data_IF_179965921839
#
_entry.id   IF_179965921839
#
_cell.length_a   1.000
_cell.length_b   1.000
_cell.length_c   1.000
_cell.angle_alpha   90.00
_cell.angle_beta   90.00
_cell.angle_gamma   90.00
#
_symmetry.space_group_name_H-M   'P 1'
#
loop_
_entity.id
_entity.type
_entity.pdbx_description
1 polymer ?
#
# COMPACT_ATOMS: atom_id res chain seq x y z
N UNK A 1 -9.73 -7.35 18.10
CA UNK A 1 -10.57 -7.35 16.73
C UNK A 1 -9.94 -8.08 15.44
N UNK A 2 -10.16 -9.15 14.96
CA UNK A 2 -10.12 -10.02 14.05
C UNK A 2 -9.64 -8.87 13.01
N UNK A 3 -8.47 -8.43 12.37
CA UNK A 3 -8.60 -7.39 11.58
C UNK A 3 -8.43 -8.18 9.93
N UNK A 4 -9.81 -7.82 9.06
CA UNK A 4 -9.64 -8.53 7.98
C UNK A 4 -7.85 -7.97 7.68
N UNK A 5 -7.67 -9.34 6.87
CA UNK A 5 -6.11 -9.14 5.91
C UNK A 5 -6.42 -8.02 4.99
N UNK A 6 -5.36 -7.13 4.46
CA UNK A 6 -5.88 -5.69 3.79
C UNK A 6 -6.10 -6.27 2.45
N UNK A 7 -5.21 -7.71 2.26
CA UNK A 7 -4.92 -8.31 0.73
C UNK A 7 -6.54 -8.43 0.90
N UNK A 8 -7.93 -9.20 1.33
CA UNK A 8 -9.01 -9.51 1.26
C UNK A 8 -9.48 -8.23 1.37
N UNK A 9 -9.16 -7.15 1.88
CA UNK A 9 -10.27 -5.48 2.10
C UNK A 9 -9.98 -5.26 0.60
N UNK A 10 -8.90 -5.34 0.02
CA UNK A 10 -8.39 -4.28 -1.27
C UNK A 10 -9.41 -5.66 -2.47
N UNK A 11 -8.91 -6.87 -2.49
CA UNK A 11 -9.73 -8.14 -3.28
C UNK A 11 -11.38 -7.75 -3.55
N UNK A 12 -11.99 -7.01 -1.95
CA UNK A 12 -13.51 -7.45 -2.17
C UNK A 12 -13.79 -5.70 -2.46
N UNK A 13 -12.68 -4.22 -2.43
CA UNK A 13 -12.65 -3.20 -3.10
C UNK A 13 -13.29 -3.22 -4.37
N UNK A 14 -11.99 -4.11 -4.88
CA UNK A 14 -11.89 -4.12 -6.36
C UNK A 14 -12.41 -4.94 -7.17
N UNK A 15 -13.61 -5.90 -6.16
CA UNK A 15 -14.48 -6.62 -7.09
C UNK A 15 -15.56 -5.78 -6.87
N UNK A 16 -15.55 -4.96 -6.24
CA UNK A 16 -16.76 -3.86 -5.94
C UNK A 16 -17.13 -2.85 -6.93
N UNK A 17 -15.16 -2.31 -7.40
CA UNK A 17 -15.31 -0.83 -8.55
C UNK A 17 -15.10 -1.76 -9.53
N UNK A 18 -15.31 -2.89 -9.76
CA UNK A 18 -15.15 -4.01 -11.40
C UNK A 18 -13.24 -3.27 -11.82
N UNK A 19 -12.44 -2.84 -10.49
CA UNK A 19 -10.86 -3.14 -10.83
C UNK A 19 -10.40 -4.21 -10.97
N UNK A 20 -9.13 -4.49 -11.81
CA UNK A 20 -8.38 -5.75 -11.51
C UNK A 20 -7.25 -5.80 -10.71
N UNK A 21 -7.24 -6.64 -9.73
CA UNK A 21 -5.60 -7.41 -8.77
C UNK A 21 -4.64 -8.18 -9.16
N UNK A 22 -3.51 -7.57 -9.51
CA UNK A 22 -2.66 -8.54 -9.73
C UNK A 22 -1.86 -8.48 -8.64
N UNK A 23 -1.14 -9.42 -7.93
CA UNK A 23 0.32 -9.74 -7.03
C UNK A 23 1.20 -10.45 -7.70
N UNK A 24 2.65 -9.62 -8.18
CA UNK A 24 3.78 -9.95 -8.75
C UNK A 24 4.84 -10.30 -7.78
N UNK A 25 5.97 -11.08 -7.15
CA UNK A 25 7.33 -10.87 -7.04
C UNK A 25 7.79 -10.32 -7.68
N UNK A 26 8.75 -9.43 -7.48
CA UNK A 26 9.57 -8.24 -8.23
C UNK A 26 10.89 -8.99 -8.02
N UNK A 27 11.31 -8.89 -6.74
CA UNK A 27 12.71 -9.08 -6.26
C UNK A 27 12.73 -9.72 -4.92
N UNK A 28 13.69 -10.56 -5.55
CA UNK A 28 14.17 -11.68 -3.94
C UNK A 28 15.84 -11.58 -3.58
N UNK A 29 16.12 -10.64 -2.18
CA UNK A 29 17.15 -10.43 -2.30
C UNK A 29 17.84 -10.15 -0.44
N UNK A 30 18.70 -10.56 -0.52
CA UNK A 30 19.71 -10.42 0.82
C UNK A 30 20.28 -12.48 1.43
N UNK A 31 20.87 -11.94 2.95
CA UNK A 31 21.69 -12.58 3.07
C UNK A 31 20.20 -14.44 3.88
N UNK A 32 20.86 -15.64 3.72
CA UNK A 32 20.18 -16.58 4.44
C UNK A 32 19.45 -16.44 5.25
N UNK A 33 19.28 -15.30 6.13
CA UNK A 33 19.29 -15.03 7.40
C UNK A 33 18.39 -14.02 7.76
N UNK A 34 18.27 -12.64 6.53
CA UNK A 34 17.63 -11.90 6.22
C UNK A 34 17.48 -11.82 5.04
N UNK A 35 16.32 -12.42 4.53
CA UNK A 35 16.01 -12.61 3.10
C UNK A 35 14.69 -11.35 3.23
N UNK A 36 14.70 -10.45 1.80
CA UNK A 36 13.59 -9.69 1.54
C UNK A 36 13.24 -10.01 0.17
N UNK A 37 11.72 -9.75 0.13
CA UNK A 37 11.20 -10.01 -0.96
C UNK A 37 10.35 -8.40 -1.26
N UNK A 38 10.38 -8.35 -2.61
CA UNK A 38 9.62 -7.03 -3.06
C UNK A 38 8.49 -7.43 -3.86
N UNK A 39 7.96 -7.37 -3.50
CA UNK A 39 6.70 -7.50 -4.34
C UNK A 39 5.60 -6.17 -4.82
N UNK A 40 4.91 -6.32 -6.04
CA UNK A 40 4.40 -5.56 -6.77
C UNK A 40 2.65 -5.72 -6.42
N UNK A 41 1.90 -4.95 -5.97
CA UNK A 41 0.27 -5.27 -6.53
C UNK A 41 0.06 -3.85 -7.49
N UNK A 42 -0.48 -4.31 -8.48
CA UNK A 42 -1.32 -3.98 -9.86
C UNK A 42 -2.77 -3.74 -8.92
N UNK A 43 -3.59 -2.43 -8.95
CA UNK A 43 -4.49 -1.94 -9.23
C UNK A 43 -5.24 -1.28 -9.96
N UNK A 44 -5.96 -1.94 -11.10
CA UNK A 44 -6.39 -1.14 -12.17
C UNK A 44 -4.88 -0.38 -13.03
N UNK A 45 -5.08 0.71 -13.18
CA UNK A 45 -4.03 1.60 -13.90
C UNK A 45 -2.94 1.99 -12.47
N UNK A 46 -2.81 1.69 -11.09
CA UNK A 46 -2.05 2.07 -10.12
C UNK A 46 -1.24 1.41 -9.65
N UNK A 47 0.25 1.02 -9.46
CA UNK A 47 0.77 0.01 -8.85
C UNK A 47 1.49 0.50 -7.26
N UNK A 48 1.65 -0.64 -6.62
CA UNK A 48 2.10 -0.18 -5.46
C UNK A 48 3.25 -1.59 -5.23
N UNK A 49 4.16 -1.11 -4.48
CA UNK A 49 5.38 -2.19 -4.48
C UNK A 49 5.49 -2.26 -2.48
N UNK A 50 5.18 -3.33 -2.40
CA UNK A 50 6.27 -3.36 -0.60
C UNK A 50 7.01 -4.53 -0.57
N UNK A 51 7.88 -3.67 0.40
CA UNK A 51 9.19 -4.69 0.56
C UNK A 51 9.36 -5.15 2.00
N UNK A 52 9.63 -6.74 2.51
CA UNK A 52 9.58 -7.15 3.67
C UNK A 52 9.96 -8.51 3.79
N UNK A 53 10.28 -8.76 5.01
CA UNK A 53 11.03 -10.21 5.45
C UNK A 53 10.09 -10.90 5.06
N UNK A 54 8.79 -11.32 4.20
CA UNK A 54 8.17 -12.30 3.85
C UNK A 54 7.45 -12.12 2.79
N UNK A 55 7.00 -12.96 1.73
CA UNK A 55 6.42 -12.60 0.46
C UNK A 55 4.59 -11.83 1.14
N UNK A 56 4.46 -13.01 2.17
CA UNK A 56 3.34 -12.73 2.62
C UNK A 56 3.29 -11.52 3.43
N UNK A 57 4.55 -10.90 4.12
CA UNK A 57 4.63 -9.55 4.89
C UNK A 57 3.96 -8.59 3.62
N UNK A 58 4.94 -8.75 3.07
CA UNK A 58 5.25 -7.90 0.90
C UNK A 58 3.80 -7.69 0.46
N UNK A 59 3.38 -8.56 0.29
CA UNK A 59 1.89 -8.61 0.02
C UNK A 59 0.94 -7.85 0.47
N UNK A 60 0.74 -7.75 2.00
CA UNK A 60 0.24 -6.84 3.10
C UNK A 60 1.04 -5.43 2.86
N UNK A 61 2.23 -5.50 3.22
CA UNK A 61 2.29 -4.06 2.92
C UNK A 61 2.04 -3.10 1.21
N UNK A 62 2.37 -3.92 0.39
CA UNK A 62 1.98 -3.25 -1.07
C UNK A 62 0.47 -3.12 -1.09
N UNK A 63 -0.58 -3.90 -0.30
CA UNK A 63 -2.21 -4.07 -0.12
C UNK A 63 -2.35 -3.11 1.32
N UNK A 64 -1.67 -2.73 2.14
CA UNK A 64 -1.66 -1.61 2.94
C UNK A 64 -1.76 -0.19 2.12
N UNK A 65 -0.77 -0.02 1.19
CA UNK A 65 -0.37 1.14 1.10
C UNK A 65 -1.57 1.44 -0.13
N UNK A 66 -2.34 0.30 -1.07
CA UNK A 66 -3.41 0.63 -1.58
C UNK A 66 -4.66 1.34 -1.09
N UNK A 67 -4.67 0.42 -0.02
CA UNK A 67 -5.77 0.86 1.26
C UNK A 67 -5.84 2.40 1.36
N UNK A 68 -4.59 2.53 1.61
CA UNK A 68 -3.99 4.45 1.94
C UNK A 68 -4.26 5.28 1.43
N UNK A 69 -3.97 4.96 -0.37
CA UNK A 69 -4.18 5.77 -1.46
C UNK A 69 -5.90 5.86 -1.52
N UNK A 70 -6.35 4.44 -1.98
CA UNK A 70 -7.61 4.48 -1.36
C UNK A 70 -8.15 5.48 -0.73
N UNK A 71 -8.25 5.45 0.58
CA UNK A 71 -8.54 6.46 1.80
C UNK A 71 -8.21 7.94 1.64
N UNK A 72 -7.20 7.98 1.11
CA UNK A 72 -6.54 9.59 0.42
C UNK A 72 -7.42 10.04 -0.25
N UNK A 73 -7.96 9.39 -1.34
CA UNK A 73 -8.48 10.00 -2.31
C UNK A 73 -9.76 10.34 -1.52
N UNK A 74 -10.52 9.59 -0.82
CA UNK A 74 -11.79 10.09 -0.37
C UNK A 74 -11.75 11.01 0.63
N UNK A 75 -10.74 11.58 1.35
CA UNK A 75 -9.70 12.51 1.64
C UNK A 75 -10.00 14.20 1.32
N UNK A 76 -9.25 13.75 0.25
CA UNK A 76 -8.34 15.06 -0.84
C UNK A 76 -9.68 15.62 -1.62
N UNK A 77 -10.89 14.73 -2.28
CA UNK A 77 -11.91 15.36 -2.73
C UNK A 77 -12.55 16.19 -1.76
N UNK A 78 -12.69 16.53 -0.54
CA UNK A 78 -13.26 17.71 0.62
C UNK A 78 -12.40 18.31 1.37
N UNK A 79 -11.16 18.39 0.91
CA UNK A 79 -10.22 19.51 1.12
C UNK A 79 -9.71 20.55 0.45
N UNK A 80 -10.55 21.69 0.15
CA UNK A 80 -10.29 22.58 -0.20
C UNK A 80 -10.59 23.86 1.06
N UNK A 81 -10.26 23.40 2.24
CA UNK A 81 -10.37 24.77 3.48
C UNK A 81 -8.72 24.56 4.05
N UNK A 82 -8.27 25.86 3.82
CA UNK A 82 -7.57 26.67 4.69
C UNK A 82 -6.89 25.74 6.15
N UNK A 83 -5.85 24.88 6.56
CA UNK A 83 -4.60 25.22 7.11
C UNK A 83 -3.77 25.83 6.79
N UNK A 84 -3.36 26.89 7.09
CA UNK A 84 -2.18 27.86 7.59
C UNK A 84 -1.75 27.22 8.77
N UNK A 85 -0.39 27.59 8.49
CA UNK A 85 0.69 27.37 9.97
C UNK A 85 1.02 26.09 10.62
N UNK A 86 2.58 26.27 10.15
CA UNK A 86 3.89 26.20 10.51
C UNK A 86 4.21 24.77 11.46
N UNK A 87 5.13 24.39 11.86
CA UNK A 87 6.51 24.76 12.48
C UNK A 87 7.92 23.85 12.71
N UNK A 88 8.88 23.93 12.11
CA UNK A 88 10.13 23.29 13.15
C UNK A 88 11.34 22.39 11.91
N UNK A 89 12.32 23.01 11.11
CA UNK A 89 13.53 22.38 10.71
C UNK A 89 13.59 20.94 11.83
N UNK A 90 14.83 20.49 10.84
CA UNK A 90 16.21 21.01 10.41
C UNK A 90 16.54 19.89 9.59
N UNK A 91 17.23 20.67 8.18
CA UNK A 91 18.42 20.05 7.68
C UNK A 91 19.01 20.59 7.81
N UNK A 92 20.44 20.22 8.17
CA UNK A 92 22.01 21.04 8.80
C UNK A 92 22.69 20.48 7.45
#
# INVERSE_FOLDING_TARGET
MQQASPIKVINDLARRNKIFVEYRLEKESGPAHAKIYTVRLYVGDKDYVGTERSIKLAQRAAAQLALDDHRNLLITNNYDQDISQTNGKIYS
#
